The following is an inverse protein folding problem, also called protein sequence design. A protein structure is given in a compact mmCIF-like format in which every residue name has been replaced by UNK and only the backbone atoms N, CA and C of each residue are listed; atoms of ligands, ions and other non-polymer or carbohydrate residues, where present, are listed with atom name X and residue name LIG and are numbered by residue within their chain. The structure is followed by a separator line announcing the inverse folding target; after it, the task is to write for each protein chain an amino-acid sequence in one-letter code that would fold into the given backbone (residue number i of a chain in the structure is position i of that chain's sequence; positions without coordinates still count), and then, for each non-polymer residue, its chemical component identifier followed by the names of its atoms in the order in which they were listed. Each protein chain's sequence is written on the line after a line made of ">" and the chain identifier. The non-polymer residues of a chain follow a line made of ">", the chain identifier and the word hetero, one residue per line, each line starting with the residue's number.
data_IF_784214908253
#
_entry.id   IF_784214908253
#
_cell.length_a   1.000
_cell.length_b   1.000
_cell.length_c   1.000
_cell.angle_alpha   90.00
_cell.angle_beta   90.00
_cell.angle_gamma   90.00
#
_symmetry.space_group_name_H-M   'P 1'
#
loop_
_entity.id
_entity.type
_entity.pdbx_description
1 polymer ?
#
# COMPACT_ATOMS: atom_id res chain seq x y z
N UNK A 1 7.68 14.99 10.05
CA UNK A 1 8.05 14.69 11.48
C UNK A 1 7.19 13.37 12.14
N UNK A 2 5.85 13.14 12.00
CA UNK A 2 5.05 12.11 12.74
C UNK A 2 5.43 10.79 12.38
N UNK A 3 5.96 10.31 11.07
CA UNK A 3 6.52 9.16 11.06
C UNK A 3 8.06 8.93 11.83
N UNK A 4 8.75 9.93 11.83
CA UNK A 4 9.45 9.53 12.95
C UNK A 4 9.39 9.52 14.39
N UNK A 5 8.61 10.24 15.15
CA UNK A 5 7.78 10.17 16.18
C UNK A 5 7.14 8.73 16.43
N UNK A 6 6.62 8.10 15.73
CA UNK A 6 6.01 6.75 15.82
C UNK A 6 6.88 5.54 15.74
N UNK A 7 8.05 5.48 14.82
CA UNK A 7 9.21 4.83 15.15
C UNK A 7 9.82 4.89 16.05
N UNK A 8 10.18 5.88 16.87
CA UNK A 8 10.74 6.05 18.47
C UNK A 8 10.03 5.48 18.95
N UNK A 9 8.19 5.62 19.21
CA UNK A 9 7.61 4.64 20.02
C UNK A 9 7.42 3.55 20.22
N UNK A 10 8.11 2.60 18.84
CA UNK A 10 8.09 1.44 18.86
C UNK A 10 9.40 0.63 20.26
N UNK A 11 10.40 1.66 20.60
CA UNK A 11 10.52 1.02 21.82
C UNK A 11 9.59 1.41 23.27
N UNK A 12 8.98 0.51 23.51
CA UNK A 12 8.19 0.86 24.47
C UNK A 12 9.35 1.29 25.72
N UNK A 13 8.56 1.94 26.56
CA UNK A 13 9.91 2.85 28.15
C UNK A 13 9.53 1.26 29.03
N UNK A 14 9.45 0.10 29.09
CA UNK A 14 9.10 -0.93 29.49
C UNK A 14 9.72 -2.16 29.23
N UNK A 15 10.09 -2.24 27.75
CA UNK A 15 11.17 -3.54 26.98
C UNK A 15 10.89 -3.77 25.61
N UNK A 16 11.11 -4.87 25.24
CA UNK A 16 10.63 -5.22 24.09
C UNK A 16 9.51 -5.11 23.19
N UNK A 17 9.19 -4.66 22.16
CA UNK A 17 7.64 -4.63 21.68
C UNK A 17 7.44 -5.91 21.53
N UNK A 18 5.89 -6.48 22.18
CA UNK A 18 5.68 -7.65 21.29
C UNK A 18 5.06 -8.33 19.80
N UNK A 19 5.30 -9.23 19.18
CA UNK A 19 5.11 -9.66 17.80
C UNK A 19 3.77 -8.77 17.34
N UNK A 20 2.71 -8.79 17.99
CA UNK A 20 1.30 -8.05 17.79
C UNK A 20 1.70 -6.69 18.03
N UNK A 21 2.09 -6.41 18.72
CA UNK A 21 2.24 -4.67 18.56
C UNK A 21 3.31 -4.36 17.15
N UNK A 22 4.18 -4.95 17.39
CA UNK A 22 4.89 -4.72 15.89
C UNK A 22 4.09 -4.87 14.62
N UNK A 23 3.31 -5.88 13.84
CA UNK A 23 2.24 -5.88 13.13
C UNK A 23 1.64 -4.83 12.79
N UNK A 24 0.68 -4.38 14.29
CA UNK A 24 0.17 -3.16 14.33
C UNK A 24 0.41 -2.23 14.17
N UNK A 25 1.81 -1.85 14.94
CA UNK A 25 2.34 -0.26 14.46
C UNK A 25 2.73 -0.23 12.63
N UNK A 26 3.36 -1.63 12.15
CA UNK A 26 3.48 -1.17 10.94
C UNK A 26 2.36 -0.78 10.10
N UNK A 27 1.10 -1.65 10.61
CA UNK A 27 -0.57 -1.46 9.42
C UNK A 27 -0.47 0.16 9.63
N UNK A 28 -0.71 0.50 11.01
CA UNK A 28 -0.83 1.94 11.25
C UNK A 28 0.28 3.03 10.62
N UNK A 29 1.85 3.05 10.80
CA UNK A 29 2.41 3.21 9.76
C UNK A 29 2.36 2.97 8.49
N UNK A 30 1.97 2.35 7.75
CA UNK A 30 1.62 1.88 6.14
C UNK A 30 0.53 3.21 5.78
N UNK A 31 -0.64 2.81 6.85
CA UNK A 31 -1.89 3.59 6.32
C UNK A 31 -1.75 5.21 6.28
N UNK A 32 -1.07 5.53 7.66
CA UNK A 32 -0.70 6.90 7.90
C UNK A 32 0.17 7.29 6.18
N UNK A 33 1.36 6.52 5.93
CA UNK A 33 1.94 6.47 5.12
C UNK A 33 1.66 7.07 3.37
N UNK A 34 0.45 6.33 3.42
CA UNK A 34 -0.47 5.77 2.38
C UNK A 34 -1.67 6.67 2.01
N UNK A 35 -2.39 7.67 3.25
CA UNK A 35 -3.08 8.91 3.27
C UNK A 35 -2.08 10.02 3.38
N UNK A 36 -0.44 9.89 3.13
CA UNK A 36 -0.70 11.15 3.10
C UNK A 36 0.18 11.77 1.72
N UNK A 37 -0.50 12.95 1.08
CA UNK A 37 -0.28 13.31 -0.10
C UNK A 37 1.37 13.59 -0.68
N UNK A 38 2.27 13.83 0.11
CA UNK A 38 3.69 14.20 0.27
C UNK A 38 4.40 12.81 -0.24
N UNK A 39 5.47 12.98 -0.87
CA UNK A 39 5.96 12.33 -1.55
C UNK A 39 7.53 11.80 -0.34
N UNK A 40 7.46 10.56 -0.35
CA UNK A 40 8.33 10.03 1.06
C UNK A 40 9.56 10.56 0.73
N UNK A 41 10.20 11.41 1.75
CA UNK A 41 11.51 12.15 1.44
C UNK A 41 12.04 11.29 3.25
N UNK A 42 12.97 10.47 2.61
CA UNK A 42 14.10 10.09 3.73
C UNK A 42 14.91 11.07 3.92
N UNK A 43 14.97 11.39 4.87
CA UNK A 43 16.10 12.44 5.20
C UNK A 43 17.26 11.75 5.93
N UNK A 44 18.45 11.38 5.73
CA UNK A 44 19.37 10.35 6.06
C UNK A 44 20.79 11.51 6.57
N UNK A 45 20.99 12.28 7.58
CA UNK A 45 21.96 13.40 7.77
C UNK A 45 23.27 13.54 6.78
N UNK A 46 23.12 14.30 6.22
CA UNK A 46 24.11 15.16 4.87
C UNK A 46 24.17 15.25 3.99
N UNK A 47 23.60 16.20 3.32
CA UNK A 47 24.19 16.41 1.55
C UNK A 47 22.85 15.95 1.15
N UNK A 48 22.96 16.27 -0.73
CA UNK A 48 21.87 16.31 -1.59
C UNK A 48 21.02 14.65 -1.86
N UNK A 49 19.73 14.72 -1.40
CA UNK A 49 18.63 13.48 -0.77
C UNK A 49 17.70 13.30 -2.29
N UNK A 50 18.55 13.07 -3.43
CA UNK A 50 17.36 12.36 -4.13
C UNK A 50 18.35 10.50 -4.29
N UNK A 51 17.86 9.97 -3.51
CA UNK A 51 19.42 8.47 -3.21
C UNK A 51 18.08 7.77 -4.52
N UNK A 52 18.76 7.55 -5.36
CA UNK A 52 18.46 6.61 -6.54
C UNK A 52 17.59 5.29 -5.95
N UNK A 53 17.53 4.96 -4.84
CA UNK A 53 16.90 3.93 -3.95
C UNK A 53 15.19 4.37 -4.04
N UNK A 54 15.01 5.12 -4.76
CA UNK A 54 13.14 5.09 -4.35
C UNK A 54 12.60 4.63 -6.14
N UNK A 55 11.77 4.09 -5.86
CA UNK A 55 11.23 3.85 -7.56
C UNK A 55 10.57 4.27 -7.29
N UNK A 56 9.72 4.79 -8.71
CA UNK A 56 8.32 5.47 -9.19
C UNK A 56 6.96 4.52 -8.43
N UNK A 57 7.84 3.16 -7.61
CA UNK A 57 6.39 2.42 -7.21
C UNK A 57 6.33 2.51 -5.30
N UNK A 58 5.54 3.20 -4.97
CA UNK A 58 5.23 3.77 -3.52
C UNK A 58 5.07 2.42 -2.78
N UNK A 59 4.68 1.40 -3.11
CA UNK A 59 4.72 0.52 -2.21
C UNK A 59 6.07 -0.13 -1.54
N UNK A 60 7.02 0.10 -2.97
CA UNK A 60 8.75 -0.85 -2.75
C UNK A 60 9.26 0.43 -1.58
N UNK A 61 9.14 1.85 -2.15
CA UNK A 61 9.75 2.71 -1.23
C UNK A 61 9.10 2.81 0.38
N UNK A 62 7.85 2.49 0.35
CA UNK A 62 7.23 2.02 1.84
C UNK A 62 8.04 0.78 2.43
N UNK A 63 8.30 -0.29 1.64
CA UNK A 63 8.93 -1.51 2.25
C UNK A 63 10.74 -1.27 2.19
N UNK A 64 10.63 0.08 1.82
CA UNK A 64 12.64 0.59 2.18
C UNK A 64 12.43 1.53 3.44
N UNK A 65 11.18 2.17 3.31
CA UNK A 65 11.58 2.95 4.92
C UNK A 65 11.41 2.14 6.08
N UNK A 66 10.27 1.00 5.82
CA UNK A 66 10.18 -0.08 6.81
C UNK A 66 11.30 -0.45 7.30
N UNK A 67 12.57 -1.20 6.51
CA UNK A 67 13.93 -1.64 6.60
C UNK A 67 14.32 -0.92 7.15
N UNK A 68 14.87 0.18 6.81
CA UNK A 68 15.58 1.13 7.56
C UNK A 68 15.04 1.70 8.85
N UNK A 69 13.89 1.67 9.08
CA UNK A 69 13.42 2.05 10.61
C UNK A 69 13.14 1.02 11.74
N UNK A 70 12.84 -0.33 10.98
CA UNK A 70 12.87 -1.39 12.01
C UNK A 70 14.43 -1.70 12.09
N UNK A 71 15.35 -1.77 11.60
CA UNK A 71 16.57 -2.31 11.27
C UNK A 71 16.56 -3.26 10.67
N UNK A 72 14.95 -3.95 9.86
CA UNK A 72 15.10 -5.12 9.61
C UNK A 72 15.48 -5.95 7.92
N UNK A 73 15.51 -7.04 7.76
CA UNK A 73 15.68 -7.65 6.24
C UNK A 73 14.29 -7.23 5.18
N UNK A 74 14.15 -6.88 4.12
CA UNK A 74 13.09 -6.83 3.42
C UNK A 74 11.44 -7.88 3.66
N UNK A 75 12.66 -9.25 3.97
CA UNK A 75 11.50 -10.31 4.23
C UNK A 75 10.93 -10.43 5.65
N UNK A 76 11.52 -9.91 6.76
CA UNK A 76 10.74 -9.65 7.70
C UNK A 76 9.70 -8.71 7.35
N UNK A 77 9.79 -7.75 6.94
CA UNK A 77 9.06 -6.58 6.49
C UNK A 77 7.83 -7.06 6.28
N UNK A 78 7.90 -8.07 4.67
CA UNK A 78 7.32 -8.48 4.14
C UNK A 78 6.49 -9.32 5.16
N UNK A 79 7.15 -10.13 6.21
CA UNK A 79 6.38 -11.06 7.04
C UNK A 79 5.07 -9.74 8.17
N UNK A 80 5.62 -9.39 8.43
CA UNK A 80 4.76 -8.37 9.57
C UNK A 80 3.76 -7.77 8.36
N UNK A 81 3.89 -7.26 7.10
CA UNK A 81 2.88 -6.60 6.21
C UNK A 81 1.83 -7.93 6.13
N UNK A 82 2.45 -8.86 5.35
CA UNK A 82 1.56 -10.09 5.31
C UNK A 82 0.35 -10.29 6.76
N UNK A 83 0.90 -10.46 7.80
CA UNK A 83 0.61 -10.71 8.90
C UNK A 83 -0.63 -9.88 9.01
N UNK A 84 -0.31 -8.28 8.73
CA UNK A 84 -1.15 -7.22 9.33
C UNK A 84 -1.92 -6.73 8.28
N UNK A 85 -2.41 -7.39 7.03
CA UNK A 85 -3.09 -7.12 6.09
C UNK A 85 -4.33 -7.77 6.22
N UNK A 86 -5.09 -7.19 5.73
CA UNK A 86 -6.73 -7.28 5.75
C UNK A 86 -7.23 -7.71 7.01
N UNK A 87 -6.81 -7.23 8.64
CA UNK A 87 -6.91 -6.63 9.56
C UNK A 87 -7.43 -5.53 9.86
N UNK A 88 -8.27 -5.13 10.50
CA UNK A 88 -8.86 -3.92 11.03
C UNK A 88 -8.07 -3.62 12.48
N UNK A 89 -7.90 -2.67 12.68
CA UNK A 89 -6.70 -1.76 13.59
C UNK A 89 -7.73 -2.18 15.42
N UNK A 90 -9.02 -2.59 15.08
CA UNK A 90 -9.39 -3.18 16.77
C UNK A 90 -9.00 -4.54 16.76
N UNK A 91 -9.11 -5.31 15.64
CA UNK A 91 -8.54 -7.04 15.66
C UNK A 91 -7.50 -7.18 16.16
N UNK A 92 -6.33 -6.25 15.44
CA UNK A 92 -4.83 -6.13 15.62
C UNK A 92 -5.13 -5.44 17.58
N UNK A 93 -5.41 -4.51 17.83
CA UNK A 93 -5.67 -4.21 19.01
C UNK A 93 -5.78 -5.35 20.14
N UNK A 94 -6.99 -6.24 20.13
CA UNK A 94 -7.35 -7.42 20.58
C UNK A 94 -6.14 -8.66 20.86
N UNK A 95 -5.60 -8.26 19.47
CA UNK A 95 -4.35 -9.44 19.49
C UNK A 95 -3.16 -8.83 20.21
N UNK A 96 -2.72 -7.70 20.59
CA UNK A 96 -2.16 -7.17 21.09
C UNK A 96 -2.44 -6.88 22.75
N UNK A 97 -3.78 -7.27 23.06
CA UNK A 97 -4.10 -7.37 24.59
C UNK A 97 -4.40 -8.76 24.56
N UNK A 98 -4.49 -9.39 24.00
CA UNK A 98 -4.23 -11.27 24.70
C UNK A 98 -2.57 -11.47 24.47
N UNK A 99 -2.01 -10.88 24.11
CA UNK A 99 0.05 -11.05 23.47
C UNK A 99 0.37 -11.95 22.86
N UNK A 100 -0.75 -12.13 21.52
CA UNK A 100 -0.43 -13.34 20.54
C UNK A 100 1.10 -12.99 20.07
N UNK A 101 1.67 -14.04 19.90
CA UNK A 101 2.83 -14.42 19.42
C UNK A 101 2.65 -14.72 17.94
N UNK A 102 4.43 -14.56 17.53
CA UNK A 102 4.87 -15.06 16.35
C UNK A 102 4.20 -16.20 15.44
N UNK A 103 4.13 -17.64 16.71
CA UNK A 103 3.58 -18.57 15.98
C UNK A 103 2.29 -18.68 15.82
N UNK A 104 1.64 -17.79 16.58
CA UNK A 104 -0.30 -17.80 16.54
C UNK A 104 -0.18 -17.07 14.79
N UNK A 105 0.41 -16.14 14.63
CA UNK A 105 0.72 -15.60 13.07
C UNK A 105 0.96 -16.77 11.86
N UNK A 106 2.09 -17.40 12.11
CA UNK A 106 2.64 -18.21 11.37
C UNK A 106 1.61 -19.41 11.39
N UNK A 107 1.07 -19.72 12.10
CA UNK A 107 0.12 -20.64 11.69
C UNK A 107 -1.19 -20.68 11.33
N UNK A 108 -1.69 -19.35 11.49
CA UNK A 108 -3.25 -18.69 11.15
C UNK A 108 -3.33 -18.06 9.37
N UNK A 109 -1.63 -18.11 9.60
CA UNK A 109 -1.73 -16.90 7.81
C UNK A 109 -1.91 -17.96 6.99
N UNK A 110 -1.54 -19.06 6.91
CA UNK A 110 -2.13 -20.03 5.95
C UNK A 110 -3.57 -19.95 5.54
N UNK A 111 -4.34 -20.29 6.73
CA UNK A 111 -5.38 -20.23 6.58
C UNK A 111 -6.21 -18.62 6.49
N UNK A 112 -5.55 -17.85 6.79
CA UNK A 112 -6.33 -16.61 6.11
C UNK A 112 -5.67 -15.98 5.19
N UNK A 113 -4.91 -16.73 4.20
CA UNK A 113 -4.54 -16.58 2.84
C UNK A 113 -5.58 -17.40 2.04
N UNK A 114 -6.44 -18.47 2.46
CA UNK A 114 -7.36 -18.94 2.35
C UNK A 114 -8.45 -18.53 2.10
N UNK A 115 -8.77 -17.81 3.29
CA UNK A 115 -10.36 -16.93 3.42
C UNK A 115 -10.11 -15.95 2.67
N UNK A 116 -8.65 -14.94 2.28
CA UNK A 116 -9.06 -13.70 1.46
C UNK A 116 -9.23 -14.50 -0.07
N UNK A 117 -8.48 -15.64 -0.44
CA UNK A 117 -8.90 -16.31 -1.61
C UNK A 117 -10.18 -16.20 -1.97
N UNK A 118 -11.19 -17.13 -1.44
CA UNK A 118 -12.36 -17.28 -1.34
C UNK A 118 -13.41 -16.49 -1.17
N UNK A 119 -13.03 -15.57 -0.53
CA UNK A 119 -13.68 -14.08 -0.67
C UNK A 119 -13.28 -13.40 -1.81
N UNK A 120 -12.31 -13.08 -2.23
CA UNK A 120 -12.14 -12.78 -3.67
C UNK A 120 -12.82 -13.60 -5.06
N UNK A 121 -13.10 -14.70 -4.88
CA UNK A 121 -13.48 -15.53 -5.67
C UNK A 121 -15.17 -15.49 -5.66
N UNK A 122 -15.79 -14.71 -4.51
CA UNK A 122 -16.88 -14.55 -4.36
C UNK A 122 -16.75 -12.95 -4.42
N UNK A 123 -16.08 -12.04 -4.96
CA UNK A 123 -16.41 -10.88 -5.65
C UNK A 123 -16.91 -10.06 -4.30
N UNK A 124 -16.37 -10.34 -3.12
CA UNK A 124 -16.52 -9.42 -2.08
C UNK A 124 -15.37 -8.06 -2.32
N UNK A 125 -16.30 -7.12 -1.47
CA UNK A 125 -15.42 -5.60 -1.42
C UNK A 125 -13.85 -5.74 -0.22
N UNK A 126 -13.01 -5.22 -0.34
CA UNK A 126 -12.11 -4.93 0.07
C UNK A 126 -12.07 -5.07 1.86
N UNK A 127 -13.08 -4.04 1.81
CA UNK A 127 -13.33 -3.67 3.08
C UNK A 127 -14.28 -4.88 3.81
N UNK A 128 -15.21 -5.35 3.04
CA UNK A 128 -16.12 -6.52 3.36
C UNK A 128 -14.92 -7.95 4.20
N UNK A 129 -13.89 -8.13 2.72
CA UNK A 129 -13.00 -9.15 3.08
C UNK A 129 -12.31 -8.55 4.36
N UNK A 130 -11.57 -7.52 4.69
CA UNK A 130 -11.58 -7.21 5.83
C UNK A 130 -11.91 -7.59 7.13
N UNK A 131 -12.99 -7.04 7.22
CA UNK A 131 -13.90 -7.56 8.13
C UNK A 131 -14.23 -8.89 8.68
N UNK A 132 -14.35 -9.81 7.53
CA UNK A 132 -14.38 -11.02 7.43
C UNK A 132 -13.23 -11.58 7.97
N UNK A 133 -12.56 -11.71 7.59
CA UNK A 133 -11.22 -11.69 7.81
C UNK A 133 -11.10 -11.68 9.34
N UNK A 134 -10.98 -10.18 9.76
CA UNK A 134 -10.23 -10.04 11.16
C UNK A 134 -11.50 -10.36 12.25
N UNK A 135 -12.97 -10.69 11.84
CA UNK A 135 -13.77 -11.92 12.87
C UNK A 135 -12.97 -13.19 12.83
N UNK A 136 -12.76 -14.03 12.04
CA UNK A 136 -12.34 -14.75 11.90
C UNK A 136 -10.49 -15.53 12.14
N UNK A 137 -9.91 -14.43 12.58
CA UNK A 137 -8.57 -14.10 13.27
C UNK A 137 -8.88 -14.41 14.69
N UNK A 138 -9.49 -13.61 14.82
CA UNK A 138 -9.84 -13.56 16.27
C UNK A 138 -10.72 -14.57 17.09
N UNK A 139 -11.78 -15.59 16.33
CA UNK A 139 -12.26 -16.91 16.39
C UNK A 139 -11.37 -17.60 16.63
N UNK A 140 -9.70 -17.92 15.99
CA UNK A 140 -9.09 -18.48 15.98
C UNK A 140 -8.12 -18.46 16.82
N UNK A 141 -8.00 -17.09 17.33
CA UNK A 141 -6.81 -16.46 18.64
C UNK A 141 -7.55 -16.75 20.30
N UNK A 142 -9.25 -16.41 19.82
CA UNK A 142 -10.10 -17.34 21.26
C UNK A 142 -10.51 -18.32 21.61
N UNK A 143 -10.01 -19.35 20.18
CA UNK A 143 -10.11 -20.85 20.24
C UNK A 143 -8.61 -21.54 20.43
N UNK A 144 -7.63 -20.72 20.62
CA UNK A 144 -6.10 -21.09 20.73
C UNK A 144 -5.76 -22.39 20.99
N UNK A 145 -6.37 -22.71 21.97
CA UNK A 145 -6.21 -24.42 22.61
C UNK A 145 -6.31 -25.43 21.65
N UNK A 146 -7.50 -24.87 20.90
CA UNK A 146 -8.07 -25.97 19.78
C UNK A 146 -7.81 -25.43 18.20
N UNK A 147 -6.57 -24.86 17.70
CA UNK A 147 -6.48 -24.28 16.45
C UNK A 147 -6.00 -25.38 15.68
N UNK A 148 -5.34 -26.12 16.05
CA UNK A 148 -4.77 -27.18 14.98
C UNK A 148 -6.30 -28.28 14.79
N UNK A 149 -7.32 -27.87 16.04
CA UNK A 149 -8.50 -28.92 14.94
C UNK A 149 -9.32 -28.03 14.16
N UNK A 150 -9.24 -26.27 14.40
CA UNK A 150 -10.03 -25.56 13.66
C UNK A 150 -9.56 -25.20 12.47
N UNK A 151 -8.11 -25.47 11.95
CA UNK A 151 -7.54 -25.60 11.20
C UNK A 151 -7.44 -26.77 9.77
N UNK A 152 -7.52 -27.77 11.29
CA UNK A 152 -7.55 -29.17 10.20
C UNK A 152 -9.31 -29.42 9.35
N UNK A 153 -10.40 -29.24 10.64
CA UNK A 153 -11.57 -28.87 9.88
C UNK A 153 -11.85 -28.14 8.99
N UNK A 154 -11.12 -26.99 8.97
CA UNK A 154 -11.77 -26.15 7.33
C UNK A 154 -10.30 -26.79 6.57
N UNK A 155 -9.43 -27.16 6.66
CA UNK A 155 -8.83 -28.08 5.47
C UNK A 155 -10.06 -29.24 4.73
N UNK A 156 -10.60 -30.22 5.43
CA UNK A 156 -11.46 -31.44 5.37
C UNK A 156 -12.67 -30.65 4.83
N UNK A 157 -13.26 -29.68 5.17
CA UNK A 157 -14.28 -29.05 4.49
C UNK A 157 -13.86 -28.52 3.22
N UNK A 158 -13.00 -28.33 2.69
CA UNK A 158 -12.47 -28.46 1.29
C UNK A 158 -12.83 -29.27 0.43
N UNK A 159 -12.49 -30.57 0.50
CA UNK A 159 -12.81 -31.75 -0.30
C UNK A 159 -13.82 -31.88 -1.42
N UNK A 160 -14.60 -30.56 -2.04
CA UNK A 160 -14.93 -30.51 -3.44
C UNK A 160 -13.91 -30.31 -4.15
N UNK A 161 -13.15 -31.73 -4.64
CA UNK A 161 -12.41 -31.90 -5.73
C UNK A 161 -11.48 -30.65 -5.92
N UNK A 162 -9.99 -31.21 -5.31
CA UNK A 162 -8.73 -30.96 -5.43
C UNK A 162 -7.94 -32.06 -5.93
N UNK A 163 -7.28 -32.71 -6.84
CA UNK A 163 -6.01 -33.79 -7.04
C UNK A 163 -5.40 -33.18 -5.97
N UNK A 164 -4.88 -34.81 -5.62
CA UNK A 164 -3.93 -35.15 -4.90
C UNK A 164 -2.32 -34.31 -5.01
N UNK A 165 -2.41 -33.42 -4.05
CA UNK A 165 -0.63 -32.35 -4.17
C UNK A 165 0.16 -33.24 -3.23
N UNK A 166 1.17 -33.49 -3.60
CA UNK A 166 2.42 -34.08 -3.05
C UNK A 166 3.32 -33.26 -2.08
N UNK A 167 3.63 -33.52 -0.69
CA UNK A 167 4.38 -33.10 0.54
C UNK A 167 4.50 -31.85 -0.34
N UNK A 168 4.24 -30.44 0.42
CA UNK A 168 4.69 -29.17 -0.06
C UNK A 168 6.10 -29.22 0.93
N UNK A 169 7.17 -29.13 -0.19
CA UNK A 169 8.82 -28.74 0.13
C UNK A 169 8.45 -27.61 0.72
N UNK A 170 8.91 -26.47 1.04
CA UNK A 170 9.20 -25.20 1.71
C UNK A 170 8.88 -24.34 0.42
N UNK A 171 7.46 -23.97 0.35
CA UNK A 171 7.65 -22.81 -1.42
C UNK A 171 7.99 -22.02 -0.91
N UNK A 172 9.00 -20.84 -1.51
CA UNK A 172 9.99 -19.72 -2.16
C UNK A 172 8.54 -18.98 -1.81
N UNK A 173 8.35 -18.26 -0.88
CA UNK A 173 7.67 -17.33 -0.47
C UNK A 173 7.45 -16.14 -2.12
N UNK A 174 6.66 -16.93 -3.55
CA UNK A 174 6.47 -16.64 -4.51
C UNK A 174 5.45 -15.49 -4.41
N UNK A 175 4.96 -14.67 -4.39
CA UNK A 175 4.16 -12.78 -4.76
C UNK A 175 4.30 -12.05 -3.33
N UNK A 176 5.20 -10.72 -3.45
CA UNK A 176 5.26 -10.18 -2.36
C UNK A 176 3.91 -9.59 -2.05
N UNK A 177 3.71 -9.09 -0.78
CA UNK A 177 2.36 -8.90 -0.39
C UNK A 177 2.11 -7.52 -0.78
N UNK A 178 1.17 -7.32 -1.74
CA UNK A 178 0.83 -6.35 -2.11
C UNK A 178 -0.24 -5.53 -1.55
N UNK A 179 0.37 -4.33 -1.62
CA UNK A 179 -0.43 -3.15 -0.42
C UNK A 179 -2.01 -2.77 -1.30
N UNK A 180 -2.62 -3.88 -0.91
CA UNK A 180 -4.02 -3.42 -1.97
C UNK A 180 -5.11 -2.26 -1.77
N UNK A 181 -4.57 -1.93 -0.83
CA UNK A 181 -5.30 -0.06 -0.30
C UNK A 181 -4.61 0.69 -1.35
N UNK A 182 -3.84 0.08 -2.25
CA UNK A 182 -3.73 1.49 -3.23
C UNK A 182 -3.31 1.10 -4.59
N UNK A 183 -5.00 1.63 -5.01
CA UNK A 183 -5.23 1.82 -6.45
C UNK A 183 -4.83 3.19 -6.64
N UNK A 184 -3.11 4.00 -6.63
CA UNK A 184 -2.93 5.34 -6.90
C UNK A 184 -2.89 5.34 -8.14
N UNK A 185 -3.03 5.90 -8.69
CA UNK A 185 -2.83 6.51 -10.27
C UNK A 185 -1.96 5.85 -10.83
N UNK A 186 -2.13 4.62 -11.50
CA UNK A 186 -1.33 3.84 -12.80
C UNK A 186 -0.87 4.54 -12.83
N UNK A 187 0.39 5.31 -12.94
CA UNK A 187 0.89 5.50 -13.82
C UNK A 187 1.51 5.00 -15.06
N UNK A 188 0.57 3.69 -14.97
CA UNK A 188 0.49 2.50 -16.62
C UNK A 188 -0.66 2.64 -17.15
N UNK A 189 -1.31 4.00 -16.49
CA UNK A 189 -2.38 3.71 -17.14
C UNK A 189 -2.60 5.16 -17.35
N UNK A 190 -0.82 5.70 -18.06
CA UNK A 190 -0.58 6.74 -18.91
C UNK A 190 -1.49 6.62 -19.70
N UNK A 191 -2.69 7.25 -20.81
CA UNK A 191 -2.82 6.91 -22.27
C UNK A 191 -1.69 7.63 -22.75
N UNK A 192 -1.09 7.03 -23.21
CA UNK A 192 0.20 7.34 -24.32
C UNK A 192 -0.49 8.19 -25.06
N UNK A 193 -0.71 9.44 -24.98
CA UNK A 193 -1.35 10.34 -25.95
C UNK A 193 0.01 10.57 -26.61
N UNK A 194 -0.76 10.28 -28.03
CA UNK A 194 0.76 10.81 -29.05
C UNK A 194 1.12 12.21 -28.94
N UNK A 195 2.30 12.23 -29.27
CA UNK A 195 2.71 13.73 -29.55
C UNK A 195 1.99 15.03 -30.35
N UNK A 196 1.16 14.41 -31.43
CA UNK A 196 -0.16 14.93 -31.83
C UNK A 196 -1.01 15.32 -31.20
N UNK A 197 -1.69 14.17 -30.54
CA UNK A 197 -3.18 14.85 -29.52
C UNK A 197 -2.37 15.56 -28.63
N UNK A 198 -0.91 15.71 -27.68
CA UNK A 198 -0.50 16.03 -26.88
C UNK A 198 -0.32 18.39 -27.41
N UNK A 199 -0.02 18.23 -28.58
CA UNK A 199 0.37 19.51 -29.30
C UNK A 199 -1.34 19.67 -29.59
N UNK A 200 -2.24 18.62 -30.21
CA UNK A 200 -3.55 19.43 -30.54
C UNK A 200 -4.39 20.12 -28.70
N UNK A 201 -3.93 19.28 -27.83
CA UNK A 201 -4.64 19.80 -26.45
C UNK A 201 -3.62 20.71 -25.81
N UNK A 202 -2.69 21.10 -26.00
CA UNK A 202 -1.64 22.34 -25.82
C UNK A 202 -2.23 23.67 -26.65
N UNK A 203 -2.65 23.83 -28.28
CA UNK A 203 -3.14 24.13 -28.86
C UNK A 203 -4.40 24.76 -28.35
N UNK A 204 -5.27 24.34 -28.15
CA UNK A 204 -6.65 24.06 -27.36
C UNK A 204 -6.70 25.41 -26.19
N UNK A 205 -5.65 24.94 -25.50
CA UNK A 205 -5.40 25.67 -23.96
C UNK A 205 -4.58 26.52 -23.87
N UNK A 206 -3.80 27.21 -24.91
CA UNK A 206 -3.44 28.26 -25.46
C UNK A 206 -4.51 28.90 -26.15
N UNK A 207 -5.40 28.98 -27.02
CA UNK A 207 -6.37 29.38 -27.64
C UNK A 207 -7.50 29.71 -26.08
N UNK A 208 -7.81 28.93 -25.91
CA UNK A 208 -8.58 29.29 -24.06
C UNK A 208 -8.54 30.68 -23.37
N UNK A 209 -6.80 30.31 -23.38
CA UNK A 209 -6.24 31.55 -22.46
C UNK A 209 -6.34 33.36 -23.35
N UNK A 210 -5.85 32.80 -24.42
CA UNK A 210 -5.79 33.62 -25.57
C UNK A 210 -7.76 34.69 -25.72
N UNK A 211 -9.00 33.81 -25.62
CA UNK A 211 -9.80 34.41 -25.42
C UNK A 211 -10.16 34.87 -24.19
N UNK A 212 -9.80 34.06 -22.52
CA UNK A 212 -10.11 34.82 -21.89
C UNK A 212 -9.67 36.17 -21.31
N UNK A 213 -8.31 36.61 -22.26
CA UNK A 213 -7.61 38.14 -22.43
C UNK A 213 -8.74 39.25 -22.91
N UNK A 214 -8.94 38.62 -24.04
CA UNK A 214 -9.98 39.16 -24.72
C UNK A 214 -11.06 39.55 -24.35
N UNK A 215 -12.32 38.94 -23.19
CA UNK A 215 -13.02 39.25 -22.53
C UNK A 215 -13.02 40.25 -21.89
N UNK A 216 -13.00 41.86 -21.75
CA UNK A 216 -13.39 42.38 -20.81
C UNK A 216 -13.72 42.26 -20.02
N UNK A 217 -15.53 42.07 -19.85
CA UNK A 217 -16.37 41.78 -19.43
C UNK A 217 -16.31 41.07 -18.13
N UNK A 218 -15.47 40.18 -18.18
CA UNK A 218 -15.10 39.13 -16.59
C UNK A 218 -14.41 39.76 -15.45
N UNK A 219 -14.65 39.62 -14.65
CA UNK A 219 -14.36 39.70 -13.39
C UNK A 219 -13.00 39.15 -13.60
N UNK A 220 -11.74 39.99 -12.99
CA UNK A 220 -10.79 39.72 -12.74
C UNK A 220 -9.89 38.17 -12.38
N UNK A 221 -10.85 38.53 -10.83
CA UNK A 221 -10.43 37.06 -10.10
C UNK A 221 -11.23 35.78 -10.75
N UNK A 222 -11.86 35.85 -11.58
CA UNK A 222 -12.43 34.74 -12.18
C UNK A 222 -11.41 33.97 -13.47
N UNK A 223 -10.78 35.34 -13.93
CA UNK A 223 -10.09 35.18 -15.38
C UNK A 223 -8.71 34.89 -14.59
N UNK A 224 -8.43 35.24 -13.31
CA UNK A 224 -7.03 34.79 -12.63
C UNK A 224 -7.21 32.84 -11.99
N UNK A 225 -8.38 32.95 -11.63
CA UNK A 225 -8.36 30.92 -11.23
C UNK A 225 -8.48 30.17 -12.51
N UNK A 226 -8.93 30.93 -13.79
CA UNK A 226 -9.62 29.90 -15.01
C UNK A 226 -7.94 29.38 -15.38
N UNK A 227 -7.02 30.83 -15.50
CA UNK A 227 -5.65 30.73 -16.09
C UNK A 227 -4.37 30.05 -15.34
N UNK A 228 -4.96 30.18 -14.20
CA UNK A 228 -4.09 29.26 -13.29
C UNK A 228 -4.25 27.68 -13.25
N UNK A 229 -5.73 27.35 -13.77
CA UNK A 229 -6.06 26.37 -14.59
C UNK A 229 -5.58 25.46 -15.41
N UNK A 230 -5.74 26.32 -16.62
CA UNK A 230 -5.13 26.15 -17.68
C UNK A 230 -3.61 26.24 -17.92
N UNK A 231 -2.44 27.35 -17.15
CA UNK A 231 -1.36 26.57 -16.82
C UNK A 231 -1.44 25.37 -16.20
N UNK A 232 -1.87 24.66 -15.31
CA UNK A 232 -1.40 23.41 -14.50
C UNK A 232 -1.78 22.29 -15.26
N UNK A 233 -2.55 22.58 -16.34
CA UNK A 233 -3.07 21.57 -17.47
C UNK A 233 -1.77 21.13 -18.49
N UNK A 234 -1.56 22.38 -18.80
CA UNK A 234 -0.36 22.82 -19.79
C UNK A 234 0.99 21.71 -19.37
N UNK A 235 1.29 22.15 -17.96
CA UNK A 235 2.40 22.05 -16.86
C UNK A 235 2.44 19.80 -16.82
N UNK A 236 1.09 19.68 -16.72
CA UNK A 236 0.47 18.54 -17.07
C UNK A 236 1.33 17.29 -18.20
N UNK A 237 0.78 18.26 -19.23
CA UNK A 237 1.19 17.91 -20.64
C UNK A 237 2.69 17.88 -20.73
N UNK A 238 3.41 18.94 -20.78
CA UNK A 238 5.01 19.23 -20.27
C UNK A 238 5.26 17.86 -19.92
N UNK A 239 4.89 17.50 -18.75
CA UNK A 239 5.10 16.09 -17.62
C UNK A 239 5.29 15.09 -18.26
N UNK A 240 4.41 15.04 -19.59
CA UNK A 240 3.69 14.05 -20.43
C UNK A 240 5.06 13.66 -21.11
N UNK A 241 5.92 14.61 -22.05
CA UNK A 241 6.60 14.51 -23.20
C UNK A 241 8.06 14.36 -22.13
N UNK A 242 8.55 15.18 -21.17
CA UNK A 242 9.94 15.04 -20.37
C UNK A 242 9.95 13.39 -19.95
N UNK A 243 9.05 12.98 -20.07
CA UNK A 243 9.10 11.15 -19.46
C UNK A 243 9.37 10.44 -20.36
N UNK A 244 9.36 10.81 -21.87
CA UNK A 244 9.19 9.95 -22.79
C UNK A 244 10.99 10.19 -23.35
N UNK A 245 11.40 11.06 -23.31
CA UNK A 245 12.92 11.03 -23.27
C UNK A 245 13.84 10.43 -22.68
N UNK A 246 13.41 10.06 -21.59
CA UNK A 246 13.72 9.47 -20.61
C UNK A 246 14.07 7.76 -20.57
N UNK A 247 12.95 7.31 -21.22
CA UNK A 247 12.74 5.69 -22.15
C UNK A 247 14.08 5.66 -23.36
N UNK A 248 13.76 6.18 -23.95
CA UNK A 248 14.87 5.93 -25.31
C UNK A 248 16.21 6.43 -25.39
N UNK A 249 16.82 6.78 -23.48
CA UNK A 249 18.52 7.12 -23.50
C UNK A 249 18.84 5.65 -22.64
N UNK A 250 18.39 4.91 -22.43
CA UNK A 250 18.88 3.47 -22.37
C UNK A 250 19.16 2.56 -23.23
#
# INVERSE_FOLDING_TARGET
>A
MAIRKIAIRMVPLAGRALYSEIVRNIKILINFIMQSKENIKVYSHGGDRRSDSFTNNREENIRLILMERFAKKRSTINQYISHGSYLTLEALEKLVEGKADKEFFEKVNNAKLQIIKELKSKNFSADEITQMVSKKIIEFFNNRENLEDLLKKRASNDDGKSEKSEPVKKEKFLEEPTLEYWKGNDASSIVKLCEEEIREKAAAICQRMGARFQDFSTNFSLIKEAVIGDVKELLSLINCMSKEESVCLN
#
